data_IF_229739980529
#
_entry.id   IF_229739980529
#
_cell.length_a   1.000
_cell.length_b   1.000
_cell.length_c   1.000
_cell.angle_alpha   90.00
_cell.angle_beta   90.00
_cell.angle_gamma   90.00
#
_symmetry.space_group_name_H-M   'P 1'
#
loop_
_entity.id
_entity.type
_entity.pdbx_description
1 polymer ?
#
# COMPACT_ATOMS: atom_id res chain seq x y z
N UNK A 1 74.10 1.86 -36.70
CA UNK A 1 73.05 2.16 -36.12
C UNK A 1 72.78 2.74 -35.12
N UNK A 2 71.85 3.79 -35.05
CA UNK A 2 71.44 4.65 -33.98
C UNK A 2 70.58 4.22 -32.96
N UNK A 3 70.77 4.89 -31.81
CA UNK A 3 70.25 4.73 -30.73
C UNK A 3 68.34 4.85 -31.23
N UNK A 4 68.01 3.70 -30.45
CA UNK A 4 66.90 3.74 -30.48
C UNK A 4 65.74 4.97 -29.64
N UNK A 5 65.13 5.53 -30.18
CA UNK A 5 64.04 6.31 -29.17
C UNK A 5 63.49 6.14 -28.05
N UNK A 6 63.26 7.16 -27.39
CA UNK A 6 62.77 7.11 -25.81
C UNK A 6 61.28 6.53 -26.17
N UNK A 7 61.02 5.93 -25.57
CA UNK A 7 59.17 5.35 -25.44
C UNK A 7 58.12 6.72 -25.45
N UNK A 8 56.87 7.14 -26.23
CA UNK A 8 56.28 8.48 -25.58
C UNK A 8 55.44 7.63 -24.60
N UNK A 9 54.87 8.93 -23.78
CA UNK A 9 54.53 9.18 -22.75
C UNK A 9 53.12 8.31 -22.93
N UNK A 10 52.15 7.82 -22.07
CA UNK A 10 50.65 6.74 -22.01
C UNK A 10 50.00 7.65 -22.41
N UNK A 11 48.87 7.62 -23.36
CA UNK A 11 47.64 8.75 -23.44
C UNK A 11 46.87 8.49 -21.84
N UNK A 12 46.69 9.92 -21.71
CA UNK A 12 45.55 10.21 -21.19
C UNK A 12 44.44 9.28 -21.21
N UNK A 13 43.52 8.95 -19.74
CA UNK A 13 42.22 8.34 -19.70
C UNK A 13 40.93 8.41 -20.09
N UNK A 14 40.36 7.85 -20.81
CA UNK A 14 38.93 8.34 -21.26
C UNK A 14 38.11 8.84 -20.44
N UNK A 15 37.32 9.41 -20.75
CA UNK A 15 36.24 10.26 -19.80
C UNK A 15 35.38 9.12 -19.13
N UNK A 16 35.03 9.18 -17.68
CA UNK A 16 33.93 8.50 -17.92
C UNK A 16 32.45 8.10 -18.16
N UNK A 17 31.92 6.75 -18.14
CA UNK A 17 30.90 6.64 -18.87
C UNK A 17 29.97 7.42 -18.77
N UNK A 18 28.28 7.20 -18.98
CA UNK A 18 27.00 7.36 -18.22
C UNK A 18 26.60 7.03 -17.12
N UNK A 19 26.21 6.94 -16.16
CA UNK A 19 25.77 6.26 -15.18
C UNK A 19 24.63 5.44 -15.71
N UNK A 20 24.65 4.34 -15.02
CA UNK A 20 23.24 3.27 -15.39
C UNK A 20 22.46 4.02 -15.31
N UNK A 21 20.93 3.10 -15.73
CA UNK A 21 19.36 3.90 -14.89
C UNK A 21 19.22 3.30 -13.76
N UNK A 22 18.89 4.08 -13.01
CA UNK A 22 18.42 3.96 -11.65
C UNK A 22 17.30 2.62 -11.23
N UNK A 23 17.59 1.31 -10.35
CA UNK A 23 17.15 0.51 -10.78
C UNK A 23 15.75 0.71 -9.64
N UNK A 24 14.62 -0.23 -10.19
CA UNK A 24 13.59 0.02 -9.06
C UNK A 24 13.40 0.60 -8.00
N UNK A 25 12.69 1.71 -7.23
CA UNK A 25 12.69 1.97 -6.25
C UNK A 25 12.54 0.58 -4.98
N UNK A 26 13.37 0.44 -4.10
CA UNK A 26 13.56 -0.37 -3.02
C UNK A 26 12.47 -0.61 -2.52
N UNK A 27 11.57 -1.50 -2.22
CA UNK A 27 9.93 -2.19 -1.89
C UNK A 27 10.57 -2.49 -0.45
N UNK A 28 10.69 -1.20 0.26
CA UNK A 28 10.54 -1.38 1.92
C UNK A 28 9.82 -2.99 2.27
N UNK A 29 11.23 -4.20 2.63
CA UNK A 29 11.06 -5.37 2.66
C UNK A 29 10.28 -6.09 4.01
N UNK A 30 9.43 -5.23 4.86
CA UNK A 30 8.15 -5.20 5.58
C UNK A 30 7.31 -4.27 5.24
N UNK A 31 6.98 -3.59 4.72
CA UNK A 31 5.65 -2.28 4.82
C UNK A 31 4.94 -2.97 3.46
N UNK A 32 4.46 -4.14 3.26
CA UNK A 32 3.36 -5.33 2.65
C UNK A 32 2.23 -4.27 1.98
N UNK A 33 1.70 -4.25 3.45
CA UNK A 33 0.55 -3.28 3.37
C UNK A 33 0.13 -2.35 3.51
N UNK A 34 1.34 -1.33 3.58
CA UNK A 34 1.59 -0.07 3.51
C UNK A 34 1.56 0.65 2.31
N UNK A 35 2.09 -0.35 1.35
CA UNK A 35 2.40 -0.59 -0.21
C UNK A 35 0.95 -0.33 -1.23
N UNK A 36 0.20 -1.46 -0.19
CA UNK A 36 -0.98 -2.24 -0.90
C UNK A 36 -2.22 -0.90 -0.29
N UNK A 37 -1.90 -0.34 1.21
CA UNK A 37 -2.95 0.55 1.48
C UNK A 37 -2.77 2.07 0.67
N UNK A 38 -1.27 2.33 0.10
CA UNK A 38 -1.16 3.65 -0.52
C UNK A 38 -1.75 3.01 -1.65
N UNK A 39 -1.19 1.99 -2.43
CA UNK A 39 -2.10 1.82 -4.35
C UNK A 39 -3.44 1.90 -3.78
N UNK A 40 -3.96 1.35 -3.50
CA UNK A 40 -5.68 1.43 -3.26
C UNK A 40 -5.98 3.05 -2.82
N UNK A 41 -5.60 3.57 -2.30
CA UNK A 41 -5.95 5.06 -1.77
C UNK A 41 -5.63 5.73 -2.54
N UNK A 42 -4.57 5.71 -3.33
CA UNK A 42 -4.34 6.39 -4.80
C UNK A 42 -5.78 6.33 -5.75
N UNK A 43 -6.31 5.35 -5.78
CA UNK A 43 -7.04 5.00 -6.78
C UNK A 43 -8.32 5.48 -6.01
N UNK A 44 -8.90 5.60 -4.77
CA UNK A 44 -9.72 5.95 -4.17
C UNK A 44 -10.01 7.40 -4.43
N UNK A 45 -8.81 8.04 -4.18
CA UNK A 45 -9.09 10.09 -4.52
C UNK A 45 -9.63 10.45 -5.81
N UNK A 46 -9.24 9.55 -6.68
CA UNK A 46 -9.90 9.75 -8.63
C UNK A 46 -11.36 8.66 -8.45
N UNK A 47 -11.29 7.51 -7.99
CA UNK A 47 -12.66 6.78 -8.68
C UNK A 47 -13.70 7.19 -6.83
N UNK A 48 -13.48 7.66 -6.33
CA UNK A 48 -14.48 8.04 -5.31
C UNK A 48 -14.01 10.10 -4.50
N UNK A 49 -14.44 10.69 -5.72
CA UNK A 49 -13.86 12.11 -5.46
C UNK A 49 -15.46 12.64 -4.92
N UNK A 50 -14.82 13.57 -3.76
CA UNK A 50 -15.29 14.32 -2.79
C UNK A 50 -16.33 13.27 -2.01
N UNK A 51 -15.76 12.42 -1.79
CA UNK A 51 -16.28 11.44 -0.52
C UNK A 51 -15.31 11.43 0.67
N UNK A 52 -16.34 11.61 1.55
CA UNK A 52 -15.56 10.91 3.02
C UNK A 52 -15.67 9.89 3.22
N UNK A 53 -14.11 9.83 4.00
CA UNK A 53 -13.80 8.19 4.17
C UNK A 53 -13.18 8.52 5.79
N UNK A 54 -13.56 7.49 6.32
CA UNK A 54 -13.56 7.26 7.88
C UNK A 54 -12.23 6.37 7.84
N UNK A 55 -11.62 6.51 8.66
CA UNK A 55 -10.08 5.68 8.88
C UNK A 55 -9.69 5.46 10.26
N UNK A 56 -9.35 4.13 10.26
CA UNK A 56 -9.38 3.71 11.72
C UNK A 56 -7.70 3.40 12.09
N UNK A 57 -6.85 3.69 12.94
CA UNK A 57 -5.59 3.97 13.29
C UNK A 57 -5.47 2.76 13.82
N UNK A 58 -4.26 2.22 13.81
CA UNK A 58 -3.50 1.21 15.14
C UNK A 58 -3.67 1.18 16.21
N UNK A 59 -3.61 2.77 17.04
CA UNK A 59 -4.01 2.75 18.25
C UNK A 59 -5.74 2.90 18.44
N UNK A 60 -6.34 2.59 17.66
CA UNK A 60 -7.84 2.70 18.06
C UNK A 60 -8.32 3.94 17.95
N UNK A 61 -7.69 5.41 17.81
CA UNK A 61 -7.93 6.77 16.65
C UNK A 61 -8.64 6.31 15.99
N UNK A 62 -9.21 7.54 15.34
CA UNK A 62 -10.37 7.44 13.80
C UNK A 62 -10.35 8.65 13.28
N UNK A 63 -9.92 9.06 12.34
CA UNK A 63 -10.27 10.30 11.93
C UNK A 63 -11.17 10.20 9.92
N UNK A 64 -11.67 11.40 10.26
CA UNK A 64 -12.50 11.42 9.06
C UNK A 64 -12.07 12.75 7.87
N UNK A 65 -12.70 12.36 6.96
CA UNK A 65 -11.97 13.71 5.99
C UNK A 65 -12.35 12.96 4.63
N UNK A 66 -12.35 14.01 3.20
CA UNK A 66 -11.99 13.95 2.15
C UNK A 66 -10.49 13.68 1.64
N UNK A 67 -9.63 12.35 0.98
CA UNK A 67 -8.68 12.40 1.00
C UNK A 67 -8.69 13.14 -0.72
N UNK A 68 -7.44 13.95 -0.41
CA UNK A 68 -6.69 14.66 -1.17
C UNK A 68 -5.48 14.98 -1.73
N UNK A 69 -5.11 14.13 -1.46
CA UNK A 69 -3.18 13.77 -2.12
C UNK A 69 -2.68 13.12 -1.18
N UNK A 70 -1.48 13.38 -1.15
CA UNK A 70 -0.14 12.41 -0.50
C UNK A 70 1.20 13.10 -0.15
N UNK A 71 1.31 13.15 1.13
CA UNK A 71 3.04 13.85 1.00
C UNK A 71 3.72 12.62 1.30
N UNK A 72 5.66 13.10 1.17
CA UNK A 72 5.58 13.91 -0.23
C UNK A 72 4.80 13.31 -1.54
N UNK A 73 5.22 14.21 -2.50
CA UNK A 73 3.89 13.62 -3.82
C UNK A 73 4.45 12.46 -4.41
N UNK A 74 3.64 12.20 -4.62
CA UNK A 74 4.37 10.24 -4.72
C UNK A 74 5.48 10.49 -6.27
N UNK A 75 6.98 9.77 -6.48
CA UNK A 75 7.38 9.89 -7.52
C UNK A 75 8.04 8.45 -7.77
N UNK A 76 8.93 8.48 -8.80
CA UNK A 76 9.25 7.60 -9.09
C UNK A 76 10.67 6.67 -8.21
N UNK A 77 10.83 7.64 -7.46
CA UNK A 77 11.87 7.39 -6.18
C UNK A 77 11.50 7.75 -4.49
N UNK A 78 10.62 8.02 -4.53
CA UNK A 78 9.96 8.19 -3.29
C UNK A 78 8.66 8.01 -3.14
N UNK A 79 8.25 7.23 -2.04
CA UNK A 79 7.05 6.49 -1.59
C UNK A 79 6.23 7.79 -0.63
N UNK A 80 5.27 8.08 -1.11
CA UNK A 80 4.42 8.68 0.67
C UNK A 80 4.51 8.05 1.58
N UNK A 81 4.11 8.81 2.70
CA UNK A 81 4.35 8.51 4.40
C UNK A 81 2.97 8.79 4.76
N UNK A 82 2.79 10.26 4.35
CA UNK A 82 1.10 10.49 4.30
C UNK A 82 0.02 10.78 3.88
N UNK A 83 -0.82 10.64 4.12
CA UNK A 83 -2.09 10.58 3.46
C UNK A 83 -2.69 12.04 3.57
N UNK A 84 -3.15 13.16 2.92
CA UNK A 84 -3.74 14.42 3.60
C UNK A 84 -5.05 14.46 2.84
N UNK A 85 -5.77 14.66 3.94
CA UNK A 85 -7.48 14.86 3.94
C UNK A 85 -7.71 16.27 3.78
N UNK A 86 -8.65 16.80 3.37
CA UNK A 86 -9.13 18.13 3.92
C UNK A 86 -9.95 18.54 5.33
N UNK A 87 -9.22 18.10 6.15
CA UNK A 87 -9.73 17.65 7.62
C UNK A 87 -8.27 18.02 8.36
N UNK A 88 -7.60 17.36 7.46
CA UNK A 88 -5.97 17.02 8.78
C UNK A 88 -4.92 15.81 7.57
N UNK A 89 -4.11 15.74 8.15
CA UNK A 89 -2.83 14.80 7.43
C UNK A 89 -2.94 13.21 8.50
N UNK A 90 -2.97 12.08 7.77
CA UNK A 90 -2.92 10.93 8.62
C UNK A 90 -1.82 10.52 7.93
N UNK A 91 -0.96 9.31 9.55
CA UNK A 91 0.15 8.73 8.86
C UNK A 91 -0.07 7.43 8.53
N UNK A 92 0.43 7.27 6.68
CA UNK A 92 0.09 6.09 5.95
C UNK A 92 0.03 4.67 6.75
N UNK A 93 1.28 4.57 7.24
CA UNK A 93 1.69 3.22 7.58
C UNK A 93 1.12 2.96 9.19
N UNK A 94 0.43 3.69 9.33
CA UNK A 94 -0.35 3.33 10.71
C UNK A 94 -2.18 3.45 11.10
N UNK A 95 -2.56 3.04 9.20
CA UNK A 95 -3.86 3.24 9.10
C UNK A 95 -4.21 1.51 9.06
N UNK A 96 -4.99 1.17 10.19
CA UNK A 96 -5.85 0.06 9.70
C UNK A 96 -6.47 -0.38 9.16
N UNK A 97 -7.63 0.18 8.90
CA UNK A 97 -8.81 0.51 7.76
C UNK A 97 -9.00 1.93 7.23
N UNK A 98 -9.58 1.97 6.01
CA UNK A 98 -10.74 3.08 5.75
C UNK A 98 -11.70 2.07 5.66
N UNK A 99 -12.74 3.25 5.72
CA UNK A 99 -14.57 3.11 5.09
C UNK A 99 -15.10 4.10 4.20
N UNK A 100 -15.80 3.84 3.18
CA UNK A 100 -16.07 4.83 2.18
C UNK A 100 -17.42 4.93 2.41
N UNK A 101 -17.99 6.12 2.77
CA UNK A 101 -19.54 6.25 3.34
C UNK A 101 -20.22 6.65 2.45
N UNK A 102 -21.72 5.91 1.88
CA UNK A 102 -22.29 6.13 1.48
C UNK A 102 -22.36 5.96 -0.21
N UNK A 103 -21.48 4.49 -0.88
CA UNK A 103 -21.71 4.40 -2.16
C UNK A 103 -21.34 2.24 -2.28
N UNK A 104 -21.21 2.23 -3.28
CA UNK A 104 -20.95 0.87 -3.76
C UNK A 104 -19.65 0.21 -3.76
N UNK A 105 -19.21 -0.61 -3.49
CA UNK A 105 -17.67 -0.63 -4.15
C UNK A 105 -17.94 -0.95 -5.31
N UNK A 106 -16.73 -0.21 -6.20
CA UNK A 106 -16.27 0.01 -7.33
C UNK A 106 -15.15 -1.65 -7.41
N UNK A 107 -15.77 -2.29 -8.49
CA UNK A 107 -15.02 -3.87 -8.60
C UNK A 107 -13.85 -3.74 -9.50
N UNK A 108 -13.91 -2.32 -10.15
CA UNK A 108 -12.41 -1.68 -10.97
C UNK A 108 -11.11 -1.30 -10.29
N UNK A 109 -11.06 -1.39 -8.78
CA UNK A 109 -10.20 -0.97 -7.87
C UNK A 109 -9.42 -2.01 -8.52
N UNK A 110 -7.89 -2.27 -8.66
CA UNK A 110 -6.90 -2.93 -8.63
C UNK A 110 -6.44 -2.59 -7.86
N UNK A 111 -5.20 -3.84 -7.53
CA UNK A 111 -4.33 -4.19 -6.13
C UNK A 111 -2.88 -5.40 -6.56
N UNK A 112 -1.92 -4.47 -6.13
CA UNK A 112 -0.89 -4.89 -5.85
C UNK A 112 -0.83 -6.68 -5.96
N UNK A 113 0.06 -7.56 -6.83
CA UNK A 113 -0.19 -8.82 -6.21
C UNK A 113 0.75 -9.49 -5.84
N UNK A 114 0.79 -10.90 -5.40
CA UNK A 114 1.68 -11.22 -4.07
C UNK A 114 3.29 -11.08 -5.03
N UNK A 115 4.37 -10.73 -4.98
CA UNK A 115 5.38 -10.96 -5.14
C UNK A 115 5.81 -11.97 -5.83
N UNK A 116 6.57 -12.55 -6.89
CA UNK A 116 7.02 -13.84 -7.49
C UNK A 116 7.79 -14.15 -6.73
N UNK A 117 8.75 -13.83 -5.80
CA UNK A 117 9.54 -14.23 -4.83
C UNK A 117 9.38 -13.40 -3.16
N UNK A 118 8.01 -14.40 -2.87
CA UNK A 118 7.62 -13.56 -1.66
C UNK A 118 8.96 -13.40 -0.47
N UNK A 119 9.22 -12.79 0.00
CA UNK A 119 9.62 -12.55 1.26
C UNK A 119 9.39 -13.70 2.28
N UNK A 120 10.36 -14.37 3.08
CA UNK A 120 10.11 -15.38 3.92
C UNK A 120 9.90 -14.26 5.18
N UNK A 121 9.13 -14.59 6.20
CA UNK A 121 9.33 -13.77 7.13
C UNK A 121 7.31 -14.01 8.17
N UNK A 122 7.18 -13.43 9.31
CA UNK A 122 5.96 -13.50 9.96
C UNK A 122 4.55 -13.14 9.28
N UNK A 123 5.35 -11.25 8.73
CA UNK A 123 4.95 -10.76 8.56
C UNK A 123 3.91 -11.53 7.12
N UNK A 124 4.68 -12.16 6.40
CA UNK A 124 3.81 -12.39 4.88
C UNK A 124 3.37 -13.82 5.42
N UNK A 125 3.83 -14.78 6.33
CA UNK A 125 2.62 -15.67 7.12
C UNK A 125 1.51 -15.36 7.49
N UNK A 126 1.45 -14.27 8.06
CA UNK A 126 0.55 -13.77 9.10
C UNK A 126 -0.99 -13.44 7.95
N UNK A 127 -0.45 -12.82 6.97
CA UNK A 127 -0.97 -11.91 6.07
C UNK A 127 -1.43 -12.84 5.44
N UNK A 128 -0.93 -13.71 4.54
CA UNK A 128 -0.98 -15.09 3.65
C UNK A 128 -2.38 -16.13 4.24
N UNK A 129 -1.98 -16.49 5.89
CA UNK A 129 -3.20 -17.09 6.66
C UNK A 129 -4.02 -16.35 6.68
N UNK A 130 -4.41 -15.10 6.61
CA UNK A 130 -5.80 -14.54 7.06
C UNK A 130 -6.32 -14.26 6.03
N UNK A 131 -5.80 -14.02 4.57
CA UNK A 131 -6.20 -14.47 2.96
C UNK A 131 -6.40 -15.14 2.88
N UNK A 132 -6.22 -16.41 3.14
CA UNK A 132 -6.64 -17.91 3.05
C UNK A 132 -7.63 -18.33 3.65
N UNK A 133 -7.69 -17.99 4.93
CA UNK A 133 -8.68 -18.32 5.63
C UNK A 133 -10.35 -17.69 5.57
N UNK A 134 -10.26 -16.25 4.89
CA UNK A 134 -11.37 -15.68 4.61
C UNK A 134 -12.10 -16.29 3.50
N UNK A 135 -13.38 -16.10 3.35
CA UNK A 135 -14.24 -17.04 2.06
C UNK A 135 -15.00 -15.44 1.55
N UNK A 136 -14.78 -15.42 0.15
CA UNK A 136 -15.50 -14.08 -0.63
C UNK A 136 -17.04 -14.59 -0.34
N UNK A 137 -17.89 -13.65 0.31
CA UNK A 137 -19.56 -13.59 0.08
C UNK A 137 -19.65 -14.10 1.71
N UNK A 138 -18.54 -14.80 2.53
CA UNK A 138 -19.23 -14.71 3.73
C UNK A 138 -19.51 -13.45 4.79
N UNK A 139 -20.23 -13.82 5.57
CA UNK A 139 -20.52 -12.52 6.35
C UNK A 139 -19.48 -12.99 7.89
N UNK A 140 -18.60 -11.97 7.98
CA UNK A 140 -17.69 -11.67 9.02
C UNK A 140 -17.47 -10.71 9.68
N UNK A 141 -17.01 -10.72 11.04
CA UNK A 141 -17.09 -9.70 11.78
C UNK A 141 -15.64 -9.44 11.97
N UNK A 142 -14.96 -8.50 11.38
CA UNK A 142 -13.61 -7.61 11.29
C UNK A 142 -13.10 -6.80 12.48
N UNK A 143 -12.17 -7.45 13.36
CA UNK A 143 -11.65 -6.15 14.09
C UNK A 143 -10.10 -6.06 13.44
N UNK A 144 -9.69 -4.63 13.70
CA UNK A 144 -8.31 -4.14 13.60
C UNK A 144 -8.00 -2.80 13.66
N UNK A 145 -7.08 -2.32 14.67
CA UNK A 145 -6.60 -1.01 15.31
C UNK A 145 -7.12 -1.33 16.15
N UNK A 146 -7.65 -2.67 17.38
CA UNK A 146 -8.24 -2.03 18.39
C UNK A 146 -9.63 -1.72 17.88
N UNK A 147 -10.28 -1.86 17.29
CA UNK A 147 -11.81 -1.65 16.86
C UNK A 147 -12.24 -2.90 16.01
N UNK A 148 -14.03 -3.00 16.37
CA UNK A 148 -14.46 -3.62 15.05
C UNK A 148 -14.81 -2.77 14.12
N UNK A 149 -13.89 -3.44 12.27
CA UNK A 149 -14.31 -2.27 11.42
C UNK A 149 -14.84 -2.90 10.57
N UNK A 150 -15.20 -4.02 10.92
CA UNK A 150 -16.23 -4.41 9.71
C UNK A 150 -17.44 -5.72 10.25
N UNK A 151 -18.15 -5.52 9.99
CA UNK A 151 -19.21 -6.76 9.95
C UNK A 151 -20.21 -6.75 8.59
N UNK A 152 -19.99 -7.72 7.69
CA UNK A 152 -20.52 -7.94 6.76
C UNK A 152 -19.77 -8.88 5.50
N UNK A 153 -20.59 -9.06 4.81
CA UNK A 153 -19.76 -9.79 3.21
C UNK A 153 -18.40 -9.42 2.85
N UNK A 154 -17.16 -10.62 2.91
CA UNK A 154 -16.23 -10.50 2.14
C UNK A 154 -16.56 -10.26 0.79
N UNK A 155 -15.60 -9.31 0.11
CA UNK A 155 -16.30 -8.61 -1.19
C UNK A 155 -15.08 -9.15 -2.00
N UNK A 156 -13.63 -8.82 -1.59
CA UNK A 156 -12.68 -9.53 -2.15
C UNK A 156 -11.38 -9.65 -1.01
N UNK A 157 -10.38 -10.58 -1.34
CA UNK A 157 -9.27 -11.29 -0.49
C UNK A 157 -7.94 -11.00 -0.91
N UNK A 158 -7.34 -9.71 -1.16
CA UNK A 158 -6.16 -9.21 -1.85
C UNK A 158 -4.87 -8.97 -0.88
N UNK A 159 -4.09 -9.40 -1.55
CA UNK A 159 -2.65 -9.45 -0.50
C UNK A 159 -2.28 -8.03 0.10
N UNK A 160 -2.15 -8.07 1.56
CA UNK A 160 -2.28 -7.13 1.89
C UNK A 160 -3.10 -6.25 2.34
N UNK A 161 -4.60 -6.66 1.85
CA UNK A 161 -5.51 -6.21 2.06
C UNK A 161 -6.71 -6.88 1.84
N UNK A 162 -7.98 -7.11 2.73
CA UNK A 162 -9.27 -7.41 2.68
C UNK A 162 -10.20 -6.47 2.72
N UNK A 163 -11.18 -6.41 1.59
CA UNK A 163 -12.33 -5.85 1.46
C UNK A 163 -13.90 -6.38 2.10
N UNK A 164 -14.11 -5.52 2.46
CA UNK A 164 -15.74 -6.09 2.86
C UNK A 164 -16.92 -4.73 2.67
N UNK A 165 -18.10 -5.12 3.34
CA UNK A 165 -18.94 -4.03 2.93
C UNK A 165 -19.95 -4.22 3.99
N UNK A 166 -21.28 -2.55 4.51
CA UNK A 166 -22.33 -3.43 4.83
C UNK A 166 -23.01 -3.93 3.99
N UNK A 167 -24.48 -4.51 4.31
CA UNK A 167 -25.59 -4.71 3.62
C UNK A 167 -25.63 -4.08 1.77
N UNK A 168 -25.62 -5.14 1.09
CA UNK A 168 -26.16 -4.58 -0.53
C UNK A 168 -24.61 -4.08 -0.94
N UNK A 169 -23.63 -4.11 -0.85
CA UNK A 169 -22.30 -4.05 -1.08
C UNK A 169 -21.60 -2.30 -1.15
N UNK A 170 -22.91 -1.86 0.26
CA UNK A 170 -22.84 -0.47 0.16
C UNK A 170 -21.67 -0.01 1.46
N UNK A 171 -21.06 0.80 1.32
CA UNK A 171 -20.24 1.36 2.03
C UNK A 171 -19.09 0.73 2.59
N UNK A 172 -17.76 0.01 1.31
CA UNK A 172 -16.89 -0.80 1.27
C UNK A 172 -15.85 -0.39 2.27
N UNK A 173 -15.40 -0.82 2.93
CA UNK A 173 -14.27 -1.18 3.96
C UNK A 173 -12.77 -2.15 3.63
N UNK A 174 -12.00 -1.43 3.75
CA UNK A 174 -10.04 -1.78 3.26
C UNK A 174 -9.56 -2.03 4.39
N UNK A 175 -9.18 -3.15 4.95
CA UNK A 175 -8.67 -3.59 6.11
C UNK A 175 -7.58 -4.10 5.87
N UNK A 176 -6.42 -3.19 5.81
CA UNK A 176 -5.11 -4.07 6.09
C UNK A 176 -5.02 -5.40 7.08
N UNK A 177 -4.34 -6.41 6.42
CA UNK A 177 -4.41 -7.73 6.78
C UNK A 177 -3.33 -7.99 8.22
N UNK A 178 -2.11 -6.77 8.06
CA UNK A 178 -1.09 -6.09 8.71
C UNK A 178 -1.63 -6.01 10.09
N UNK A 179 -2.95 -5.53 9.72
CA UNK A 179 -3.54 -4.83 11.46
C UNK A 179 -4.98 -5.96 12.00
N UNK A 180 -4.91 -6.62 10.77
CA UNK A 180 -6.16 -7.89 11.26
C UNK A 180 -5.80 -8.57 12.58
N UNK A 181 -6.74 -8.30 13.78
CA UNK A 181 -6.26 -8.83 15.18
C UNK A 181 -7.19 -10.03 15.65
N UNK A 182 -8.82 -9.67 15.17
CA UNK A 182 -10.15 -10.84 15.17
C UNK A 182 -10.83 -10.95 13.91
N UNK A 183 -11.02 -12.33 14.26
CA UNK A 183 -12.21 -12.53 12.98
C UNK A 183 -13.02 -13.58 13.37
N UNK A 184 -14.74 -13.04 13.55
CA UNK A 184 -15.89 -13.80 14.65
C UNK A 184 -16.79 -13.83 13.62
#
# INVERSE_FOLDING_TARGET
MGPQGIQGHPGVEGPEGPEGPQGPAGVCSGCICEQQMYYVLNQIITKYPNRVIIINMEDGGSEEGIPTGFYPTPSSTVNPGLLILDSGVVNLCKIASFKITGVVYDTSIEYLPVPTEPEEGCGFDCEAAIRNYLTVGENVQISAGGQTVSNGPILRKEYGMIVSADNANVNPIFTSTCNIEVID
#
